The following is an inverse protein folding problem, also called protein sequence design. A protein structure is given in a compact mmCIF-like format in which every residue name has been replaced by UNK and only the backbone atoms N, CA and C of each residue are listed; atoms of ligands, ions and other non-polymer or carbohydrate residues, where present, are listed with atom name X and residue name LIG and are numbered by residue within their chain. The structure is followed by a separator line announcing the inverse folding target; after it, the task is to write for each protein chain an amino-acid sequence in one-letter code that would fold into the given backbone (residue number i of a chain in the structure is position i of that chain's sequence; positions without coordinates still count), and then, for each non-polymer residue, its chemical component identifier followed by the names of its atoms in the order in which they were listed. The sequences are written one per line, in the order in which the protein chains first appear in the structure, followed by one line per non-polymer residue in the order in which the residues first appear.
data_IF_198017688302
#
_entry.id   IF_198017688302
#
_cell.length_a   1.000
_cell.length_b   1.000
_cell.length_c   1.000
_cell.angle_alpha   90.00
_cell.angle_beta   90.00
_cell.angle_gamma   90.00
#
_symmetry.space_group_name_H-M   'P 1'
#
loop_
_entity.id
_entity.type
_entity.pdbx_description
1 polymer ?
#
# COMPACT_ATOMS: atom_id res chain seq x y z
N UNK A 1 -60.98 16.30 16.66
CA UNK A 1 -60.49 15.55 15.23
C UNK A 1 -59.45 17.04 14.70
N UNK A 2 -59.62 17.84 15.12
CA UNK A 2 -58.89 19.14 14.66
C UNK A 2 -57.61 18.65 14.99
N UNK A 3 -57.25 18.54 15.92
CA UNK A 3 -55.77 18.15 17.16
C UNK A 3 -54.63 16.81 16.41
N UNK A 4 -55.87 16.08 16.31
CA UNK A 4 -55.02 14.66 15.62
C UNK A 4 -54.91 14.65 14.16
N UNK A 5 -55.62 15.55 13.17
CA UNK A 5 -55.36 16.20 12.13
C UNK A 5 -53.96 16.88 12.16
N UNK A 6 -53.69 17.78 13.22
CA UNK A 6 -52.97 18.68 13.14
C UNK A 6 -51.67 17.95 13.69
N UNK A 7 -51.23 17.27 14.48
CA UNK A 7 -50.19 16.17 14.88
C UNK A 7 -50.17 15.52 13.55
N UNK A 8 -50.48 15.09 12.93
CA UNK A 8 -50.56 13.86 11.58
C UNK A 8 -49.69 14.67 10.59
N UNK A 9 -50.09 15.88 10.27
CA UNK A 9 -49.40 16.77 9.52
C UNK A 9 -47.99 17.14 9.90
N UNK A 10 -47.74 17.71 11.33
CA UNK A 10 -46.53 17.84 11.75
C UNK A 10 -45.63 16.65 11.49
N UNK A 11 -46.19 15.61 11.82
CA UNK A 11 -45.27 14.30 11.87
C UNK A 11 -44.95 14.02 10.20
N UNK A 12 -45.64 14.27 9.50
CA UNK A 12 -45.68 13.81 7.88
C UNK A 12 -43.93 14.77 7.49
N UNK A 13 -44.77 16.42 7.86
CA UNK A 13 -43.82 17.73 7.66
C UNK A 13 -42.15 17.08 7.88
N UNK A 14 -41.97 16.63 9.52
CA UNK A 14 -40.28 16.70 9.88
C UNK A 14 -40.15 15.03 9.26
N UNK A 15 -41.00 14.18 8.80
CA UNK A 15 -40.61 13.13 8.09
C UNK A 15 -39.90 13.24 6.83
N UNK A 16 -40.61 14.82 6.41
CA UNK A 16 -39.82 14.90 4.63
C UNK A 16 -38.80 15.54 5.00
N UNK A 17 -38.97 16.54 5.90
CA UNK A 17 -37.53 16.85 6.10
C UNK A 17 -36.24 16.45 6.51
N UNK A 18 -36.73 15.43 7.57
CA UNK A 18 -35.41 14.20 8.30
C UNK A 18 -35.13 13.42 6.52
N UNK A 19 -35.64 12.79 5.71
CA UNK A 19 -35.85 12.71 4.01
C UNK A 19 -34.76 13.36 3.32
N UNK A 20 -35.15 14.52 3.05
CA UNK A 20 -34.36 15.55 2.05
C UNK A 20 -33.03 16.16 2.87
N UNK A 21 -32.79 15.71 4.57
CA UNK A 21 -31.71 16.21 4.91
C UNK A 21 -30.81 15.36 4.86
N UNK A 22 -31.49 13.50 4.91
CA UNK A 22 -30.97 12.54 4.69
C UNK A 22 -30.02 12.34 3.20
N UNK A 23 -30.81 12.21 2.28
CA UNK A 23 -30.56 12.95 0.85
C UNK A 23 -29.02 13.45 0.44
N UNK A 24 -29.33 14.82 1.03
CA UNK A 24 -28.77 16.06 1.03
C UNK A 24 -27.32 15.61 1.55
N UNK A 25 -27.60 15.12 2.84
CA UNK A 25 -25.79 15.09 3.37
C UNK A 25 -25.35 13.62 2.65
N UNK A 26 -26.19 12.90 2.40
CA UNK A 26 -25.67 11.36 1.17
C UNK A 26 -25.49 11.56 0.45
N UNK A 27 -26.21 12.56 -0.37
CA UNK A 27 -25.29 12.94 -1.62
C UNK A 27 -23.83 14.47 -1.68
N UNK A 28 -24.19 14.85 -0.20
CA UNK A 28 -22.83 15.63 -0.08
C UNK A 28 -21.72 14.66 0.50
N UNK A 29 -22.02 13.52 0.85
CA UNK A 29 -21.18 12.13 0.78
C UNK A 29 -20.34 11.40 0.13
N UNK A 30 -21.37 11.53 -0.87
CA UNK A 30 -20.65 10.78 -2.23
C UNK A 30 -20.95 11.84 -3.69
N UNK A 31 -20.76 13.16 -3.82
CA UNK A 31 -20.44 13.94 -4.38
C UNK A 31 -19.05 14.66 -3.99
N UNK A 32 -18.81 14.30 -2.96
CA UNK A 32 -17.13 14.25 -3.08
C UNK A 32 -16.64 13.54 -3.53
N UNK A 33 -17.35 12.37 -3.92
CA UNK A 33 -17.01 10.91 -4.98
C UNK A 33 -17.66 10.78 -6.44
N UNK A 34 -18.29 11.70 -7.30
CA UNK A 34 -19.07 11.63 -7.96
C UNK A 34 -18.96 13.06 -9.28
N UNK A 35 -18.00 13.69 -9.01
CA UNK A 35 -17.31 14.83 -10.23
C UNK A 35 -15.62 14.31 -9.59
N UNK A 36 -15.27 13.11 -10.37
CA UNK A 36 -14.31 12.98 -11.15
C UNK A 36 -14.69 12.81 -12.33
N UNK A 37 -14.92 13.85 -13.71
CA UNK A 37 -14.91 12.92 -14.43
C UNK A 37 -13.32 11.98 -14.78
N UNK A 38 -13.69 11.36 -15.59
CA UNK A 38 -12.30 10.76 -15.96
C UNK A 38 -11.25 11.92 -16.72
N UNK A 39 -10.71 12.95 -16.33
CA UNK A 39 -9.06 12.95 -16.77
C UNK A 39 -8.48 11.84 -16.12
N UNK A 40 -8.05 11.02 -16.76
CA UNK A 40 -7.34 10.03 -17.09
C UNK A 40 -6.17 10.88 -17.26
N UNK A 41 -5.46 12.04 -16.58
CA UNK A 41 -4.14 12.13 -16.48
C UNK A 41 -3.81 11.38 -16.12
N UNK A 42 -2.83 10.92 -17.02
CA UNK A 42 -1.58 10.14 -16.75
C UNK A 42 -0.98 10.32 -15.81
N UNK A 43 -0.88 9.62 -14.47
CA UNK A 43 -0.22 10.04 -13.71
C UNK A 43 1.50 9.69 -14.30
N UNK A 44 2.12 10.16 -14.62
CA UNK A 44 3.10 10.04 -14.51
C UNK A 44 4.29 9.94 -13.45
N UNK A 45 4.36 8.62 -12.97
CA UNK A 45 5.28 8.53 -11.92
C UNK A 45 6.47 8.86 -11.77
N UNK A 46 6.89 9.60 -11.56
CA UNK A 46 8.87 9.15 -11.39
C UNK A 46 9.43 8.29 -9.82
N UNK A 47 10.60 7.80 -11.05
CA UNK A 47 10.70 6.38 -9.98
C UNK A 47 11.84 7.69 -8.85
N UNK A 48 11.36 7.15 -7.55
CA UNK A 48 12.07 7.62 -6.84
C UNK A 48 12.48 6.90 -5.37
N UNK A 49 14.21 6.49 -4.95
CA UNK A 49 13.93 5.76 -3.68
C UNK A 49 15.13 6.33 -3.44
N UNK A 50 15.09 8.07 -2.98
CA UNK A 50 15.86 8.82 -2.16
C UNK A 50 16.11 8.38 -0.61
N UNK A 51 15.29 7.23 -0.36
CA UNK A 51 14.59 6.94 1.27
C UNK A 51 14.95 5.47 1.58
N UNK A 52 15.73 4.87 0.38
CA UNK A 52 16.08 3.45 0.77
C UNK A 52 17.49 3.51 -0.16
N UNK A 53 17.87 2.48 0.75
CA UNK A 53 19.43 2.21 0.24
C UNK A 53 19.45 0.66 -0.78
N UNK A 54 19.52 1.57 -1.91
CA UNK A 54 20.11 0.77 -3.36
C UNK A 54 21.21 -0.48 -2.97
N UNK A 55 20.83 -2.07 -2.81
CA UNK A 55 21.54 -3.12 -2.42
C UNK A 55 21.32 -4.27 -3.59
N UNK A 56 22.61 -4.97 -3.82
CA UNK A 56 22.63 -5.81 -4.43
C UNK A 56 21.86 -7.27 -3.89
N UNK A 57 21.64 -8.19 -5.02
CA UNK A 57 20.86 -9.57 -3.94
C UNK A 57 22.18 -10.31 -3.33
N UNK A 58 23.35 -10.11 -3.30
CA UNK A 58 24.47 -10.66 -2.57
C UNK A 58 24.96 -10.41 -1.13
N UNK A 59 24.32 -9.56 -0.92
CA UNK A 59 24.09 -8.62 0.83
C UNK A 59 23.09 -8.67 1.35
N UNK A 60 21.81 -8.76 0.69
CA UNK A 60 20.61 -9.07 0.89
C UNK A 60 20.46 -10.03 2.42
N UNK A 61 21.12 -11.15 2.40
CA UNK A 61 21.35 -12.07 3.68
C UNK A 61 21.44 -11.23 4.69
N UNK A 62 22.77 -10.92 4.34
CA UNK A 62 23.63 -10.08 5.63
C UNK A 62 22.62 -9.53 6.37
N UNK A 63 22.14 -8.25 5.47
CA UNK A 63 21.50 -7.29 5.75
C UNK A 63 19.79 -7.79 6.60
N UNK A 64 19.33 -8.69 6.33
CA UNK A 64 18.47 -9.45 7.15
C UNK A 64 18.47 -9.83 8.35
N UNK A 65 20.04 -10.81 8.18
CA UNK A 65 20.75 -11.45 9.85
C UNK A 65 20.83 -10.11 10.89
N UNK A 66 21.49 -8.91 10.25
CA UNK A 66 22.10 -7.81 11.14
C UNK A 66 20.77 -6.88 11.69
N UNK A 67 19.74 -6.55 10.94
CA UNK A 67 19.06 -5.94 10.85
C UNK A 67 17.81 -6.35 11.97
N UNK A 68 16.98 -5.71 12.76
CA UNK A 68 15.93 -5.68 13.51
C UNK A 68 14.32 -6.21 12.64
N UNK A 69 14.66 -5.07 11.98
CA UNK A 69 13.19 -5.17 11.11
C UNK A 69 13.58 -4.45 9.98
N UNK A 70 13.79 -5.03 8.42
CA UNK A 70 13.63 -4.24 7.26
C UNK A 70 12.43 -4.81 6.29
N UNK A 71 12.51 -3.56 5.32
CA UNK A 71 11.52 -3.66 4.49
C UNK A 71 12.60 -3.94 3.00
N UNK A 72 12.37 -5.20 1.89
CA UNK A 72 12.98 -4.95 0.90
C UNK A 72 12.25 -4.81 -0.26
N UNK A 73 11.98 -3.23 -0.99
CA UNK A 73 11.65 -3.11 -2.01
C UNK A 73 12.44 -3.83 -2.86
N UNK A 74 11.54 -5.07 -3.96
CA UNK A 74 12.00 -5.37 -5.19
C UNK A 74 11.00 -4.85 -7.00
N UNK A 75 11.80 -3.98 -7.54
CA UNK A 75 11.52 -3.90 -8.67
C UNK A 75 11.90 -3.28 -9.81
N UNK A 76 11.88 -3.01 -11.00
CA UNK A 76 12.05 -2.20 -12.01
C UNK A 76 11.94 -0.95 -12.12
N UNK A 77 13.04 -0.17 -12.37
CA UNK A 77 13.04 1.17 -12.42
C UNK A 77 12.74 1.76 -13.35
N UNK A 78 12.52 1.11 -14.65
CA UNK A 78 11.48 1.73 -15.44
C UNK A 78 10.12 0.96 -15.81
N UNK A 79 9.39 0.14 -14.79
CA UNK A 79 8.10 -0.47 -14.59
C UNK A 79 7.51 0.34 -14.10
N UNK A 80 6.05 0.99 -14.77
CA UNK A 80 5.14 1.84 -14.22
C UNK A 80 4.42 1.89 -12.61
N UNK A 81 4.45 0.45 -12.85
CA UNK A 81 4.05 -0.24 -11.43
C UNK A 81 5.01 0.25 -10.24
N UNK A 82 6.19 0.02 -10.44
CA UNK A 82 7.70 0.09 -9.43
C UNK A 82 7.61 1.99 -9.36
N UNK A 83 7.61 2.47 -10.58
CA UNK A 83 7.54 3.31 -9.85
C UNK A 83 6.35 4.08 -9.44
N UNK A 84 5.32 3.85 -9.87
CA UNK A 84 4.28 4.12 -8.45
C UNK A 84 4.07 4.35 -7.39
N UNK A 85 4.41 2.72 -6.72
CA UNK A 85 4.93 2.06 -5.78
C UNK A 85 5.78 2.72 -5.20
N UNK A 86 6.90 3.17 -6.12
CA UNK A 86 7.99 3.99 -5.27
C UNK A 86 7.92 5.16 -4.58
N UNK A 87 6.60 6.13 -5.51
CA UNK A 87 6.01 7.37 -5.00
C UNK A 87 5.39 6.94 -3.98
N UNK A 88 4.10 6.29 -3.59
CA UNK A 88 3.61 5.80 -2.49
C UNK A 88 4.91 5.57 -1.23
N UNK A 89 5.53 5.19 -1.71
CA UNK A 89 6.47 4.52 -0.53
C UNK A 89 7.58 5.78 -0.22
N UNK A 90 8.07 6.81 -1.32
CA UNK A 90 8.11 8.18 -0.75
C UNK A 90 7.01 9.24 -0.18
N UNK A 91 5.83 9.06 -0.21
CA UNK A 91 4.71 10.00 0.64
C UNK A 91 4.65 9.02 2.12
N UNK A 92 4.81 7.95 2.18
CA UNK A 92 5.04 6.90 3.74
C UNK A 92 5.77 7.11 4.66
N UNK A 93 7.13 7.93 4.08
CA UNK A 93 8.46 7.57 4.37
C UNK A 93 8.35 8.44 5.96
N UNK A 94 7.96 9.71 5.97
CA UNK A 94 7.77 10.43 7.37
C UNK A 94 6.59 9.83 7.80
N UNK A 95 5.96 9.19 7.80
CA UNK A 95 4.72 8.81 8.83
C UNK A 95 5.97 7.66 9.40
N UNK A 96 6.49 6.92 8.63
CA UNK A 96 6.85 5.29 9.13
C UNK A 96 8.05 4.87 9.22
N UNK A 97 8.52 4.99 9.76
CA UNK A 97 10.44 5.04 10.35
C UNK A 97 10.29 3.27 10.37
N UNK A 98 10.98 3.05 8.71
CA UNK A 98 11.57 1.48 8.25
C UNK A 98 12.69 1.77 7.69
N UNK A 99 13.56 0.74 8.00
CA UNK A 99 14.85 0.86 7.31
C UNK A 99 14.57 -0.07 5.92
N UNK A 100 14.52 0.71 4.72
CA UNK A 100 14.01 0.11 3.30
C UNK A 100 15.22 0.31 2.42
N UNK A 101 15.13 -0.75 1.84
CA UNK A 101 16.53 -1.34 1.14
C UNK A 101 15.69 -1.43 -0.40
N UNK A 102 16.06 -1.09 -1.80
CA UNK A 102 16.01 -1.41 -2.56
C UNK A 102 16.63 -2.51 -3.69
N UNK A 103 15.99 -3.82 -4.38
CA UNK A 103 16.77 -4.32 -5.04
C UNK A 103 16.28 -4.12 -6.56
N UNK A 104 17.26 -3.95 -7.40
CA UNK A 104 16.93 -4.08 -9.00
C UNK A 104 16.80 -5.26 -9.16
N UNK A 105 15.25 -5.35 -9.94
CA UNK A 105 15.35 -6.81 -10.30
C UNK A 105 15.83 -7.17 -11.57
N UNK A 106 17.06 -7.21 -11.75
CA UNK A 106 17.98 -7.86 -12.95
C UNK A 106 17.27 -8.64 -13.81
N UNK A 107 17.70 -9.15 -15.29
CA UNK A 107 17.64 -10.18 -15.98
C UNK A 107 18.43 -11.39 -15.45
N UNK A 108 17.74 -12.28 -15.01
CA UNK A 108 18.74 -13.29 -14.92
C UNK A 108 19.13 -13.70 -13.21
N UNK A 109 18.86 -12.77 -12.66
CA UNK A 109 18.86 -12.77 -10.74
C UNK A 109 18.66 -13.98 -10.39
N UNK A 110 17.64 -14.51 -11.02
CA UNK A 110 16.83 -15.88 -10.50
C UNK A 110 17.79 -17.19 -10.65
N UNK A 111 18.92 -16.60 -11.66
CA UNK A 111 20.21 -17.68 -11.75
C UNK A 111 21.13 -17.76 -10.56
N UNK A 112 21.60 -16.94 -10.40
CA UNK A 112 22.36 -16.43 -9.46
C UNK A 112 22.43 -17.26 -7.90
N UNK A 113 23.62 -17.35 -7.29
CA UNK A 113 23.73 -18.25 -5.98
C UNK A 113 22.86 -17.52 -5.08
N UNK A 114 23.36 -16.43 -4.75
CA UNK A 114 22.36 -15.35 -3.98
C UNK A 114 20.81 -15.58 -3.69
N UNK A 115 20.37 -15.53 -4.79
CA UNK A 115 18.75 -15.69 -5.15
C UNK A 115 18.56 -17.02 -4.62
N UNK A 116 19.38 -18.33 -4.84
CA UNK A 116 18.98 -19.34 -4.75
C UNK A 116 19.08 -19.96 -3.25
N UNK A 117 20.21 -19.36 -2.37
CA UNK A 117 20.48 -19.35 -1.06
C UNK A 117 19.35 -18.44 -0.24
N UNK A 118 19.12 -17.60 -0.72
CA UNK A 118 17.82 -16.36 -0.22
C UNK A 118 16.90 -17.24 0.00
N UNK A 119 16.08 -17.80 -1.36
CA UNK A 119 14.75 -18.94 -1.41
C UNK A 119 15.24 -20.31 -0.56
N UNK A 120 16.20 -20.40 -0.17
CA UNK A 120 16.69 -21.47 0.46
C UNK A 120 16.47 -21.66 2.53
N UNK A 121 16.80 -20.23 2.26
CA UNK A 121 17.11 -20.05 3.96
C UNK A 121 15.41 -19.46 4.85
N UNK A 122 14.84 -18.56 3.11
CA UNK A 122 13.55 -18.00 3.46
C UNK A 122 12.50 -19.05 2.37
N UNK A 123 11.79 -19.78 2.69
CA UNK A 123 11.37 -20.79 2.37
C UNK A 123 10.03 -20.11 1.41
N UNK A 124 9.44 -19.07 2.12
CA UNK A 124 7.83 -18.89 2.38
C UNK A 124 8.06 -17.25 1.33
N UNK A 125 9.01 -16.92 0.95
CA UNK A 125 9.33 -15.89 0.03
C UNK A 125 9.12 -15.92 -1.53
N UNK A 126 9.27 -17.57 -1.95
CA UNK A 126 8.97 -17.68 -3.09
C UNK A 126 7.42 -17.60 -3.73
N UNK A 127 6.36 -17.44 -2.61
CA UNK A 127 5.47 -16.97 -3.06
C UNK A 127 5.48 -15.56 -3.43
N UNK A 128 6.22 -14.61 -3.67
CA UNK A 128 6.56 -13.16 -3.39
C UNK A 128 6.97 -12.93 -4.50
N UNK A 129 8.82 -13.33 -4.09
CA UNK A 129 9.64 -12.54 -4.91
C UNK A 129 9.92 -12.70 -6.28
N UNK A 130 8.63 -13.22 -6.42
CA UNK A 130 8.71 -13.21 -8.64
C UNK A 130 7.80 -11.88 -8.95
N UNK A 131 7.23 -11.40 -7.89
CA UNK A 131 5.97 -10.51 -8.37
C UNK A 131 7.15 -9.12 -8.67
N UNK A 132 6.91 -8.85 -9.77
CA UNK A 132 7.40 -6.98 -9.89
C UNK A 132 6.18 -6.07 -10.04
N UNK A 133 6.23 -4.97 -9.07
CA UNK A 133 7.33 -4.87 -7.98
C UNK A 133 6.55 -5.77 -7.08
N UNK A 134 7.03 -6.09 -5.40
CA UNK A 134 7.20 -6.58 -4.52
C UNK A 134 7.89 -6.00 -3.37
N UNK A 135 7.25 -5.86 -2.24
CA UNK A 135 7.72 -5.58 -0.88
C UNK A 135 7.91 -6.50 0.15
N UNK A 136 9.00 -7.14 0.60
CA UNK A 136 9.08 -8.21 1.18
C UNK A 136 9.24 -7.57 2.66
N UNK A 137 8.82 -8.04 4.01
CA UNK A 137 9.44 -7.55 5.80
C UNK A 137 9.66 -8.66 6.17
N UNK A 138 10.99 -8.27 6.74
CA UNK A 138 11.82 -9.40 7.55
C UNK A 138 11.56 -8.26 9.47
N UNK A 139 11.51 -9.25 10.01
CA UNK A 139 12.14 -9.11 11.38
C UNK A 139 12.64 -9.92 12.47
N UNK A 140 13.56 -9.77 13.18
CA UNK A 140 14.55 -10.51 13.76
C UNK A 140 14.69 -12.02 12.62
N UNK A 141 15.44 -11.66 11.49
CA UNK A 141 16.02 -12.28 10.54
C UNK A 141 14.89 -13.84 10.30
N UNK A 142 13.89 -13.15 10.18
CA UNK A 142 12.42 -14.28 9.99
C UNK A 142 12.09 -13.68 8.47
N UNK A 143 11.08 -13.79 7.71
CA UNK A 143 10.34 -13.55 7.40
C UNK A 143 8.66 -13.31 7.51
N UNK A 144 8.01 -12.07 7.47
CA UNK A 144 7.01 -11.90 8.05
C UNK A 144 5.91 -11.89 7.51
N UNK A 145 6.19 -11.04 6.37
CA UNK A 145 5.14 -11.13 4.82
C UNK A 145 5.44 -10.66 3.82
N UNK A 146 4.59 -10.56 2.45
CA UNK A 146 4.92 -9.90 1.44
C UNK A 146 3.76 -9.28 0.62
N UNK A 147 4.05 -8.04 0.20
CA UNK A 147 2.91 -7.66 -0.57
C UNK A 147 3.24 -7.45 -2.04
N UNK A 148 2.42 -7.89 -2.93
CA UNK A 148 3.16 -7.41 -4.20
C UNK A 148 2.49 -6.28 -4.65
N UNK A 149 3.70 -5.03 -5.73
CA UNK A 149 2.99 -3.98 -6.02
C UNK A 149 2.12 -3.93 -6.88
N UNK A 150 0.91 -4.24 -6.88
CA UNK A 150 0.11 -3.71 -7.89
C UNK A 150 -1.22 -2.99 -7.18
N UNK A 151 -0.57 -2.60 -5.56
CA UNK A 151 -1.30 -2.24 -4.32
C UNK A 151 -2.31 -0.39 -4.36
N UNK A 152 -2.83 -0.06 -4.13
CA UNK A 152 -3.50 1.24 -3.95
C UNK A 152 -2.83 1.45 -2.60
N UNK A 153 -2.71 2.79 -1.86
CA UNK A 153 -1.88 3.54 -0.88
C UNK A 153 -2.28 2.95 0.06
N UNK A 154 -3.67 2.82 -0.11
CA UNK A 154 -4.17 1.97 1.50
C UNK A 154 -3.73 0.63 2.22
N UNK A 155 -3.68 -0.55 1.32
CA UNK A 155 -3.32 -1.36 1.39
C UNK A 155 -1.72 -1.69 1.75
N UNK A 156 -1.10 -0.54 1.16
CA UNK A 156 0.58 0.33 1.38
C UNK A 156 0.31 0.10 3.10
N UNK A 157 -0.02 0.90 3.54
CA UNK A 157 -0.41 1.49 5.01
C UNK A 157 -1.00 0.48 5.53
N UNK A 158 -1.84 -0.24 5.87
CA UNK A 158 -2.62 -1.39 6.24
C UNK A 158 -1.16 -2.87 6.54
N UNK A 159 -0.25 -2.90 5.80
CA UNK A 159 0.69 -3.92 5.25
C UNK A 159 1.54 -3.39 6.05
N UNK A 160 2.19 -1.97 6.37
CA UNK A 160 3.32 -1.01 7.35
C UNK A 160 2.54 -1.30 8.92
N UNK A 161 0.96 -0.80 8.76
CA UNK A 161 0.38 -1.17 10.34
C UNK A 161 0.66 -2.15 10.63
N UNK A 162 0.45 -3.05 9.99
CA UNK A 162 0.41 -4.88 10.20
C UNK A 162 2.07 -4.86 10.92
N UNK A 163 3.26 -4.48 10.00
CA UNK A 163 4.70 -4.89 10.34
C UNK A 163 4.62 -4.20 11.48
N UNK A 164 4.21 -2.74 11.98
CA UNK A 164 4.33 -2.33 13.01
C UNK A 164 3.63 -3.04 14.23
N UNK A 165 2.37 -3.63 14.27
CA UNK A 165 1.79 -3.71 15.48
C UNK A 165 2.60 -5.19 15.77
N UNK A 166 3.47 -6.24 14.97
CA UNK A 166 4.55 -7.06 15.68
C UNK A 166 5.14 -7.02 16.86
N UNK A 167 5.43 -5.77 17.36
CA UNK A 167 6.80 -5.91 18.05
C UNK A 167 6.20 -6.45 19.66
#
# INVERSE_FOLDING_TARGET
MKRLLLTSLITIVIGIVIFITYELFFIKENVETSETEQQNIEQIYEFDISYAKKVAIEELKNIIEEEETILIFIGKEEEEATKKISTILSDLKDVYKFNLYYLEKESGIEKTLAYQDLLTSYPDITNYINFTPVILAFKNNQFIAGIPGGVEQKNMVSFLEYIETLE
#
